data_IF_900507292682
#
_entry.id   IF_900507292682
#
_cell.length_a   1.000
_cell.length_b   1.000
_cell.length_c   1.000
_cell.angle_alpha   90.00
_cell.angle_beta   90.00
_cell.angle_gamma   90.00
#
_symmetry.space_group_name_H-M   'P 1'
#
loop_
_entity.id
_entity.type
_entity.pdbx_description
1 polymer ?
#
# COMPACT_ATOMS: atom_id res chain seq x y z
N UNK A 1 -5.60 25.23 6.20
CA UNK A 1 -5.41 25.31 7.77
C UNK A 1 -5.10 24.13 7.77
N UNK A 2 -3.93 23.11 8.09
CA UNK A 2 -3.88 21.40 8.87
C UNK A 2 -4.09 21.46 10.26
N UNK A 3 -5.08 20.74 10.38
CA UNK A 3 -4.94 20.42 11.90
C UNK A 3 -3.80 19.84 12.04
N UNK A 4 -3.07 20.71 13.47
CA UNK A 4 -1.94 20.78 14.07
C UNK A 4 -2.09 19.19 14.73
N UNK A 5 -2.54 18.34 14.76
CA UNK A 5 -2.74 16.90 15.48
C UNK A 5 -2.39 15.95 14.12
N UNK A 6 -2.65 16.14 13.20
CA UNK A 6 -2.92 14.76 12.04
C UNK A 6 -1.72 15.29 11.34
N UNK A 7 -0.22 14.30 11.40
CA UNK A 7 0.39 14.29 10.53
C UNK A 7 0.05 14.16 8.70
N UNK A 8 1.03 15.19 8.08
CA UNK A 8 0.63 15.48 7.03
C UNK A 8 0.76 14.32 5.91
N UNK A 9 -0.05 13.41 5.15
CA UNK A 9 0.56 12.68 4.12
C UNK A 9 1.58 12.71 3.69
N UNK A 10 2.28 11.98 3.83
CA UNK A 10 4.19 12.13 2.92
C UNK A 10 4.34 10.64 2.81
N UNK A 11 3.89 9.81 1.63
CA UNK A 11 4.29 8.41 1.34
C UNK A 11 6.22 8.16 1.02
N UNK A 12 6.86 9.52 0.82
CA UNK A 12 7.81 9.70 0.42
C UNK A 12 8.13 9.14 1.49
N UNK A 13 8.39 9.53 3.04
CA UNK A 13 8.89 9.11 4.38
C UNK A 13 8.40 7.46 4.38
N UNK A 14 7.50 6.99 4.56
CA UNK A 14 7.34 6.00 4.73
C UNK A 14 8.11 4.56 3.40
N UNK A 15 7.90 4.81 2.24
CA UNK A 15 8.62 4.53 1.51
C UNK A 15 9.97 4.24 1.72
N UNK A 16 10.72 4.93 2.11
CA UNK A 16 12.13 5.39 2.47
C UNK A 16 12.26 4.60 3.47
N UNK A 17 11.43 4.48 4.57
CA UNK A 17 11.93 3.81 5.76
C UNK A 17 11.73 2.34 4.68
N UNK A 18 10.73 2.01 4.57
CA UNK A 18 10.60 0.62 4.18
C UNK A 18 11.83 0.18 3.57
N UNK A 19 12.40 0.91 2.33
CA UNK A 19 13.49 0.28 1.63
C UNK A 19 14.36 0.52 2.32
N UNK A 20 15.08 1.13 3.35
CA UNK A 20 15.96 1.45 4.05
C UNK A 20 16.37 0.26 5.08
N UNK A 21 15.12 -0.42 5.83
CA UNK A 21 15.14 -1.64 5.90
C UNK A 21 14.98 -2.99 5.38
N UNK A 22 15.26 -2.44 3.97
CA UNK A 22 14.73 -3.33 3.05
C UNK A 22 14.04 -4.78 3.31
N UNK A 23 12.76 -3.43 3.61
CA UNK A 23 11.00 -5.06 3.82
C UNK A 23 11.13 -5.47 2.24
N UNK A 24 10.78 -6.41 2.01
CA UNK A 24 10.10 -7.08 1.06
C UNK A 24 8.84 -6.80 1.08
N UNK A 25 8.10 -6.15 0.13
CA UNK A 25 6.54 -5.24 -0.22
C UNK A 25 6.43 -5.48 -1.69
N UNK A 26 4.95 -5.23 -1.59
CA UNK A 26 4.63 -4.23 -2.90
C UNK A 26 3.49 -3.19 -2.52
N UNK A 27 3.49 -2.38 -3.39
CA UNK A 27 2.55 -0.75 -3.09
C UNK A 27 1.39 -1.44 -3.74
N UNK A 28 0.28 -1.74 -2.85
CA UNK A 28 -1.10 -1.60 -3.61
C UNK A 28 -2.05 -0.83 -3.46
N UNK A 29 -3.48 -0.60 -3.74
CA UNK A 29 -4.14 0.16 -3.27
C UNK A 29 -4.54 1.57 -4.31
N UNK A 30 -4.66 2.55 -4.27
CA UNK A 30 -4.60 3.33 -4.70
C UNK A 30 -3.85 4.51 -4.84
N UNK A 31 -2.44 4.36 -4.65
CA UNK A 31 -1.35 4.75 -5.06
C UNK A 31 -0.78 3.99 -6.22
N UNK A 32 -1.02 2.59 -6.00
CA UNK A 32 -0.75 1.81 -7.20
C UNK A 32 -1.05 2.18 -8.43
N UNK A 33 -2.79 2.73 -8.08
CA UNK A 33 -3.77 2.91 -9.65
C UNK A 33 -3.32 3.94 -10.00
N UNK A 34 -2.83 5.32 -8.91
CA UNK A 34 -2.21 6.46 -9.40
C UNK A 34 -0.64 5.78 -10.58
N UNK A 35 0.33 5.56 -10.31
CA UNK A 35 1.06 5.17 -10.43
C UNK A 35 1.20 4.49 -12.44
N UNK A 36 0.07 4.15 -12.30
CA UNK A 36 -0.50 3.71 -13.39
C UNK A 36 -1.12 4.57 -13.91
N UNK A 37 -1.66 5.64 -14.06
CA UNK A 37 -2.10 7.01 -14.58
C UNK A 37 -3.57 6.77 -14.16
N UNK A 38 -4.15 6.02 -13.14
CA UNK A 38 -5.55 6.55 -12.95
C UNK A 38 -6.25 7.93 -12.04
N UNK A 39 -7.23 8.60 -12.34
CA UNK A 39 -7.45 9.94 -12.18
C UNK A 39 -7.96 9.71 -10.54
N UNK A 40 -7.69 9.09 -9.35
CA UNK A 40 -7.87 8.86 -8.24
C UNK A 40 -7.26 9.37 -7.09
N UNK A 41 -7.64 9.48 -5.91
CA UNK A 41 -6.92 10.25 -5.08
C UNK A 41 -7.27 9.46 -3.72
N UNK A 42 -6.05 9.63 -2.57
CA UNK A 42 -5.49 8.99 -1.69
C UNK A 42 -4.98 9.67 -0.60
N UNK A 43 -5.00 9.47 0.63
CA UNK A 43 -4.94 10.39 2.27
C UNK A 43 -3.83 8.85 2.94
N UNK A 44 -3.68 6.94 2.22
CA UNK A 44 -3.25 6.23 2.83
C UNK A 44 -2.20 5.86 1.70
N UNK A 45 -1.02 5.07 2.65
CA UNK A 45 0.13 4.03 1.54
C UNK A 45 -0.89 2.90 2.14
N UNK A 46 -0.86 1.61 0.78
CA UNK A 46 -1.58 0.68 0.98
C UNK A 46 -0.23 -0.33 0.35
N UNK A 47 0.77 -1.44 1.35
CA UNK A 47 1.38 -2.34 0.67
C UNK A 47 1.08 -3.90 1.40
N UNK A 48 1.02 -4.76 0.37
CA UNK A 48 1.52 -6.28 1.04
C UNK A 48 3.09 -6.57 1.67
N UNK A 49 3.10 -6.93 2.55
CA UNK A 49 4.47 -7.39 2.75
C UNK A 49 4.64 -9.06 2.92
N UNK A 50 5.70 -9.56 2.32
CA UNK A 50 6.05 -10.79 2.81
C UNK A 50 6.43 -11.47 4.48
N UNK A 51 5.43 -12.14 4.44
CA UNK A 51 4.79 -13.33 6.02
C UNK A 51 5.87 -13.82 6.62
N UNK A 52 7.27 -13.60 5.77
CA UNK A 52 8.50 -14.28 6.63
C UNK A 52 9.07 -13.74 7.67
N UNK A 53 9.61 -14.88 8.44
CA UNK A 53 10.03 -14.24 9.81
C UNK A 53 10.82 -13.25 9.92
N UNK A 54 11.82 -13.13 8.99
CA UNK A 54 13.01 -12.37 8.87
C UNK A 54 12.73 -10.69 7.99
N UNK A 55 11.44 -10.64 7.46
CA UNK A 55 10.93 -10.01 6.54
C UNK A 55 10.17 -9.49 7.58
N UNK A 56 9.31 -9.76 8.97
CA UNK A 56 8.52 -8.90 10.03
C UNK A 56 9.25 -8.25 10.69
N UNK A 57 10.80 -8.67 10.99
CA UNK A 57 11.76 -8.15 11.85
C UNK A 57 12.02 -6.94 11.10
N UNK A 58 12.09 -7.16 9.58
CA UNK A 58 12.52 -5.59 9.01
C UNK A 58 11.45 -4.68 8.73
N UNK A 59 10.19 -5.39 8.36
CA UNK A 59 9.33 -4.35 8.89
C UNK A 59 9.01 -3.86 10.13
N UNK A 60 9.21 -4.66 11.27
CA UNK A 60 9.30 -4.10 12.51
C UNK A 60 10.21 -2.75 12.54
N UNK A 61 10.88 -3.06 12.36
CA UNK A 61 11.93 -1.85 12.44
C UNK A 61 11.62 -0.54 11.56
N UNK A 62 11.45 -0.86 10.47
CA UNK A 62 10.51 0.05 9.48
C UNK A 62 9.54 0.79 9.73
N UNK A 63 8.47 0.68 10.65
CA UNK A 63 7.66 0.40 11.78
C UNK A 63 7.81 1.78 12.88
N UNK A 64 8.86 0.99 13.66
CA UNK A 64 9.49 1.61 14.56
C UNK A 64 10.05 3.09 14.47
N UNK A 65 10.95 3.30 13.20
CA UNK A 65 11.36 4.29 12.82
C UNK A 65 9.87 5.23 12.13
N UNK A 66 9.19 4.78 11.90
CA UNK A 66 8.03 5.64 11.40
C UNK A 66 6.92 6.36 12.89
N UNK A 67 7.60 5.80 14.02
CA UNK A 67 6.44 5.70 14.91
C UNK A 67 5.30 5.34 15.03
N UNK A 68 4.88 4.46 14.23
CA UNK A 68 3.52 3.20 14.03
C UNK A 68 2.78 3.11 15.04
N UNK A 69 1.85 3.35 14.88
CA UNK A 69 0.48 3.26 16.03
C UNK A 69 -0.53 2.70 15.33
N UNK A 70 -1.42 2.28 16.10
CA UNK A 70 -2.74 1.45 15.86
C UNK A 70 -3.88 2.66 15.54
N UNK A 71 -4.19 2.81 14.46
CA UNK A 71 -4.99 3.89 14.14
C UNK A 71 -6.89 3.43 14.71
N UNK A 72 -7.28 4.57 15.50
CA UNK A 72 -8.35 4.61 16.54
C UNK A 72 -9.35 5.69 15.56
N UNK A 73 -10.74 4.99 16.09
CA UNK A 73 -11.56 6.60 16.07
C UNK A 73 -11.78 7.04 16.85
N UNK A 74 -11.17 6.55 18.29
CA UNK A 74 -11.71 7.04 19.66
C UNK A 74 -10.52 7.84 19.97
N UNK A 75 -9.15 7.89 19.29
CA UNK A 75 -7.77 8.63 19.64
C UNK A 75 -7.43 8.43 18.31
N UNK A 76 -7.41 10.14 18.12
CA UNK A 76 -6.74 10.43 16.90
C UNK A 76 -5.41 10.57 16.66
N UNK A 77 -4.40 10.60 17.83
CA UNK A 77 -2.98 10.12 18.25
C UNK A 77 -2.84 8.62 17.92
N UNK A 78 -3.46 7.75 17.65
CA UNK A 78 -3.18 6.49 17.92
C UNK A 78 -2.94 5.39 18.98
N UNK A 79 -2.86 4.33 19.13
CA UNK A 79 -2.81 3.56 19.78
C UNK A 79 -1.24 2.88 20.21
N UNK A 80 -0.81 3.24 20.66
CA UNK A 80 0.81 2.12 21.08
C UNK A 80 0.28 1.35 20.78
N UNK A 81 1.55 0.40 20.62
CA UNK A 81 1.16 -1.31 20.39
C UNK A 81 2.81 -1.82 20.82
N UNK A 82 3.20 -3.17 20.76
CA UNK A 82 4.39 -3.66 20.55
C UNK A 82 4.84 -3.90 19.23
N UNK A 83 5.64 -3.24 18.58
CA UNK A 83 5.99 -3.17 17.06
C UNK A 83 7.05 -4.11 16.48
N UNK A 84 6.61 -5.50 17.28
CA UNK A 84 7.55 -6.68 17.11
C UNK A 84 6.88 -8.03 15.96
N UNK A 85 8.03 -8.52 15.25
CA UNK A 85 7.78 -9.75 14.62
C UNK A 85 6.47 -10.31 15.28
N UNK A 86 6.49 -11.03 16.21
CA UNK A 86 5.29 -11.85 16.77
C UNK A 86 4.05 -11.15 16.84
N UNK A 87 3.62 -9.58 17.42
CA UNK A 87 2.46 -8.82 16.88
C UNK A 87 2.23 -9.37 14.97
N UNK A 88 3.48 -8.62 14.98
CA UNK A 88 3.01 -8.28 13.39
C UNK A 88 2.48 -9.64 12.64
N UNK A 89 2.99 -10.62 13.01
CA UNK A 89 2.10 -12.33 13.07
C UNK A 89 0.79 -12.58 12.86
N UNK A 90 0.26 -12.21 14.47
CA UNK A 90 -0.54 -12.07 14.75
C UNK A 90 -1.91 -12.04 14.04
N UNK A 91 -1.93 -10.75 13.43
CA UNK A 91 -2.93 -10.25 12.24
C UNK A 91 -2.63 -10.47 10.52
N UNK A 92 -4.09 -10.65 9.73
CA UNK A 92 -3.52 -10.47 8.41
C UNK A 92 -3.63 -9.39 7.92
N UNK A 93 -3.75 -8.40 9.13
CA UNK A 93 -3.83 -6.47 8.48
C UNK A 93 -3.45 -5.88 9.70
N UNK A 94 -2.83 -4.29 9.49
CA UNK A 94 -2.18 -3.62 10.04
C UNK A 94 -2.64 -2.32 9.50
N UNK A 95 -3.81 -1.69 10.31
CA UNK A 95 -4.40 -0.15 9.84
C UNK A 95 -3.85 0.51 11.06
N UNK A 96 -2.41 1.41 10.46
CA UNK A 96 -1.50 2.57 10.86
C UNK A 96 -1.62 3.82 10.84
N UNK A 97 -1.56 4.61 11.66
CA UNK A 97 -0.81 5.47 11.91
C UNK A 97 0.49 6.35 11.97
N UNK A 98 1.61 6.81 11.27
CA UNK A 98 2.29 7.08 11.30
C UNK A 98 2.77 8.91 11.31
N UNK A 99 4.07 9.11 11.90
CA UNK A 99 4.22 10.51 11.81
C UNK A 99 4.63 10.94 10.78
N UNK A 100 3.91 10.19 9.28
CA UNK A 100 4.26 10.60 8.11
C UNK A 100 2.85 10.70 7.55
N UNK A 101 1.68 9.95 7.67
CA UNK A 101 0.30 9.49 7.81
C UNK A 101 -0.13 7.98 7.94
N UNK A 102 -0.97 7.96 7.05
CA UNK A 102 -1.72 6.27 7.68
C UNK A 102 -0.62 5.07 6.69
N UNK A 103 -1.23 4.34 7.13
CA UNK A 103 -0.05 3.51 6.37
C UNK A 103 -0.97 1.80 6.74
N UNK A 104 -1.01 1.33 5.26
CA UNK A 104 -2.13 0.07 5.91
C UNK A 104 -1.20 -1.03 5.19
N UNK A 105 -0.91 -1.96 5.79
CA UNK A 105 -0.27 -3.59 5.63
C UNK A 105 -1.46 -4.39 5.88
N UNK A 106 -1.22 -5.26 4.26
CA UNK A 106 -2.24 -6.14 4.50
C UNK A 106 -1.42 -7.46 3.87
N UNK A 107 -1.63 -8.88 4.44
CA UNK A 107 -0.74 -9.46 4.36
C UNK A 107 -1.33 -10.74 3.39
N UNK A 108 -2.40 -10.55 3.12
CA UNK A 108 -3.69 -11.40 2.35
C UNK A 108 -4.57 -10.71 2.01
N UNK A 109 -4.39 -9.83 0.95
CA UNK A 109 -5.32 -8.76 0.15
C UNK A 109 -6.41 -9.46 -0.99
N UNK A 110 -7.67 -9.44 -0.85
CA UNK A 110 -8.65 -9.81 -1.43
C UNK A 110 -8.59 -10.32 -2.67
N UNK A 111 -9.10 -11.62 -2.91
CA UNK A 111 -8.52 -12.04 -4.52
C UNK A 111 -7.18 -12.30 -4.75
N UNK A 112 -6.03 -12.69 -3.78
CA UNK A 112 -5.22 -12.71 -4.20
C UNK A 112 -4.07 -13.76 -3.22
N UNK A 113 -3.01 -13.79 -3.87
CA UNK A 113 -2.30 -15.24 -2.85
C UNK A 113 -1.32 -14.31 -2.36
N UNK A 114 -1.55 -12.79 -1.68
CA UNK A 114 -0.63 -12.30 -0.73
C UNK A 114 0.82 -11.99 -1.72
N UNK A 115 1.61 -11.38 -0.94
CA UNK A 115 3.26 -10.71 -1.74
C UNK A 115 3.64 -11.66 -2.90
N UNK A 116 3.38 -12.97 -2.65
CA UNK A 116 4.45 -13.90 -3.78
C UNK A 116 3.24 -14.08 -4.49
N UNK A 117 2.09 -13.75 -4.92
CA UNK A 117 1.27 -13.69 -5.98
C UNK A 117 0.96 -12.50 -6.59
N UNK A 118 1.47 -11.32 -5.91
CA UNK A 118 1.50 -9.89 -6.45
C UNK A 118 2.82 -9.67 -7.52
N UNK A 119 4.20 -9.49 -6.27
CA UNK A 119 4.84 -9.54 -6.98
C UNK A 119 5.57 -9.93 -8.13
N UNK A 120 5.04 -10.82 -8.79
CA UNK A 120 4.94 -11.15 -10.04
C UNK A 120 4.57 -10.49 -10.90
N UNK A 121 3.68 -9.48 -11.25
CA UNK A 121 3.27 -8.52 -11.80
C UNK A 121 3.19 -7.21 -11.58
N UNK A 122 4.16 -7.29 -10.60
CA UNK A 122 4.74 -5.71 -9.85
C UNK A 122 5.77 -5.32 -10.67
N UNK A 123 5.95 -3.91 -11.11
CA UNK A 123 6.93 -3.00 -11.26
C UNK A 123 7.51 -2.27 -10.63
N UNK A 124 8.74 -2.03 -10.72
CA UNK A 124 9.47 -0.71 -10.17
C UNK A 124 8.79 0.55 -10.94
N UNK A 125 8.41 1.54 -9.55
CA UNK A 125 7.65 2.39 -10.33
C UNK A 125 8.29 3.79 -9.36
N UNK A 126 8.81 4.96 -9.56
CA UNK A 126 9.08 6.14 -8.58
C UNK A 126 7.27 6.53 -8.19
N UNK A 127 7.64 6.46 -7.07
CA UNK A 127 6.31 7.00 -6.13
C UNK A 127 6.95 8.07 -5.20
N UNK A 128 6.56 9.11 -5.77
CA UNK A 128 7.35 10.80 -4.50
C UNK A 128 8.88 10.58 -4.60
N UNK A 129 9.18 10.46 -5.93
CA UNK A 129 11.01 10.08 -6.04
C UNK A 129 11.71 9.01 -5.33
N UNK A 130 10.93 7.56 -4.74
CA UNK A 130 11.35 6.61 -4.13
C UNK A 130 10.84 5.59 -5.57
N UNK A 131 12.11 4.80 -5.56
CA UNK A 131 11.88 3.51 -6.54
C UNK A 131 11.62 2.44 -5.94
N UNK A 132 10.19 2.15 -5.92
CA UNK A 132 9.50 0.69 -5.22
C UNK A 132 8.50 -0.04 -6.45
N UNK A 133 8.46 -1.12 -5.90
CA UNK A 133 7.68 -2.36 -6.23
C UNK A 133 5.98 -1.73 -6.41
N UNK A 134 5.45 -1.70 -7.11
CA UNK A 134 4.15 -1.37 -7.64
C UNK A 134 3.41 -2.29 -8.20
N UNK A 135 2.25 -2.95 -7.83
CA UNK A 135 1.19 -3.95 -8.44
C UNK A 135 0.47 -3.49 -9.56
N UNK A 136 0.58 -4.34 -10.28
CA UNK A 136 -0.38 -4.21 -11.85
C UNK A 136 -1.77 -3.49 -11.72
N UNK A 137 -2.10 -2.61 -12.72
CA UNK A 137 -3.42 -2.32 -12.30
C UNK A 137 -4.81 -3.07 -12.05
N UNK A 138 -4.24 -4.25 -13.05
CA UNK A 138 -4.88 -5.32 -13.01
C UNK A 138 -5.32 -6.23 -11.90
N UNK A 139 -3.95 -6.26 -10.98
CA UNK A 139 -3.76 -6.96 -9.79
C UNK A 139 -4.94 -5.91 -8.74
N UNK A 140 -4.67 -4.60 -8.81
CA UNK A 140 -5.69 -3.83 -7.92
C UNK A 140 -6.80 -3.87 -8.28
N UNK A 141 -7.57 -3.78 -9.37
CA UNK A 141 -8.29 -4.00 -9.77
C UNK A 141 -9.47 -5.64 -9.44
N UNK A 142 -8.39 -6.65 -9.40
CA UNK A 142 -8.94 -7.97 -9.01
C UNK A 142 -8.77 -7.63 -7.50
N UNK A 143 -8.08 -7.26 -6.67
CA UNK A 143 -7.98 -6.82 -4.95
C UNK A 143 -9.48 -6.22 -5.12
N UNK A 144 -10.00 -5.11 -5.83
CA UNK A 144 -11.10 -4.23 -5.49
C UNK A 144 -12.21 -4.85 -5.92
N UNK A 145 -12.28 -5.68 -6.52
CA UNK A 145 -13.75 -6.48 -7.18
C UNK A 145 -13.68 -7.75 -6.00
N UNK A 146 -12.52 -8.36 -5.54
CA UNK A 146 -12.43 -9.48 -4.39
C UNK A 146 -13.34 -8.58 -3.03
N UNK A 147 -12.71 -7.50 -2.96
CA UNK A 147 -12.95 -6.97 -1.48
C UNK A 147 -15.04 -6.61 -1.44
N UNK A 148 -15.03 -5.99 -2.52
CA UNK A 148 -16.37 -5.64 -3.34
C UNK A 148 -17.01 -4.32 -2.03
N UNK A 149 -15.98 -3.87 -1.29
CA UNK A 149 -16.69 -2.91 -0.25
C UNK A 149 -17.08 -1.61 -1.46
N UNK A 150 -18.04 -0.70 -0.48
CA UNK A 150 -18.98 0.07 -1.56
C UNK A 150 -17.92 1.18 -2.42
N UNK A 151 -16.69 2.08 -1.35
CA UNK A 151 -15.92 2.75 -1.94
C UNK A 151 -14.87 2.11 -3.35
N UNK A 152 -14.30 0.81 -3.13
CA UNK A 152 -13.79 -0.05 -4.06
C UNK A 152 -14.87 -0.23 -5.38
N UNK A 153 -16.06 -0.95 -5.62
CA UNK A 153 -16.96 -0.80 -6.06
C UNK A 153 -16.99 0.48 -6.93
N UNK A 154 -17.13 1.64 -6.18
CA UNK A 154 -16.88 3.22 -7.30
C UNK A 154 -15.93 3.53 -8.03
N UNK A 155 -14.67 3.13 -7.52
CA UNK A 155 -13.59 3.06 -8.51
C UNK A 155 -13.17 2.31 -9.53
N UNK A 156 -13.96 1.28 -9.59
CA UNK A 156 -13.68 0.43 -10.14
C UNK A 156 -13.97 0.55 -12.07
N UNK A 157 -14.78 1.12 -12.22
CA UNK A 157 -15.37 1.74 -13.86
C UNK A 157 -14.16 2.20 -14.24
N UNK A 158 -13.28 3.55 -13.40
CA UNK A 158 -12.52 4.59 -14.31
C UNK A 158 -11.12 3.73 -14.12
N UNK A 159 -10.84 2.53 -12.99
CA UNK A 159 -9.83 1.76 -13.19
C UNK A 159 -9.07 0.92 -14.28
N UNK A 160 -11.03 0.47 -14.78
CA UNK A 160 -11.22 -0.24 -15.82
C UNK A 160 -11.17 0.53 -16.99
N UNK A 161 -11.23 1.81 -17.45
CA UNK A 161 -11.07 2.83 -18.22
C UNK A 161 -9.69 2.73 -18.42
N UNK A 162 -9.21 3.07 -17.54
CA UNK A 162 -7.38 2.75 -17.57
C UNK A 162 -6.98 2.24 -17.92
N UNK A 163 -7.29 0.97 -17.27
CA UNK A 163 -6.56 -0.15 -18.03
C UNK A 163 -6.80 -0.54 -19.25
N UNK A 164 -8.12 -0.38 -19.91
CA UNK A 164 -8.01 -0.54 -21.39
C UNK A 164 -7.21 0.66 -22.17
N UNK A 165 -6.97 1.67 -21.67
CA UNK A 165 -6.11 2.89 -22.03
C UNK A 165 -4.58 2.41 -22.61
N UNK A 166 -4.05 1.50 -21.08
CA UNK A 166 -3.26 1.22 -21.33
C UNK A 166 -2.67 -0.04 -22.14
N UNK A 167 -3.47 -1.05 -22.46
CA UNK A 167 -3.51 -2.15 -23.34
C UNK A 167 -3.82 -1.51 -25.04
N UNK A 168 -4.69 -0.34 -24.62
CA UNK A 168 -4.39 -0.44 -26.09
C UNK A 168 -3.05 0.67 -26.70
N UNK A 169 -2.59 1.63 -25.99
CA UNK A 169 -1.40 2.12 -26.42
C UNK A 169 -0.47 1.22 -26.29
N UNK A 170 -0.03 -0.15 -25.89
CA UNK A 170 0.42 -1.22 -25.32
C UNK A 170 0.47 -1.92 -26.91
N UNK A 171 -0.82 -1.66 -27.26
CA UNK A 171 -0.83 -2.66 -28.69
C UNK A 171 -0.63 -1.70 -29.57
N UNK A 172 -0.57 -0.70 -30.18
CA UNK A 172 -0.37 0.40 -30.54
C UNK A 172 0.66 1.41 -30.99
N UNK A 173 1.71 0.68 -29.76
CA UNK A 173 2.95 1.31 -29.94
C UNK A 173 4.12 -0.09 -31.12
N UNK A 174 3.20 -0.78 -31.05
CA UNK A 174 4.18 -2.05 -31.62
C UNK A 174 4.15 -2.26 -33.59
N UNK A 175 3.91 -1.35 -33.54
CA UNK A 175 4.12 -0.96 -35.31
C UNK A 175 5.20 -0.16 -35.58
#
# INVERSE_FOLDING_TARGET
MSDPGVPGFDPREMLRALEAHQVRYVVIGAIAAIAAGAPVMTTDLDVTADRSRENLERLSRALDDLQARLRSRSDPEGVMFPVDADMLESADSWTLLTRSGNLDVVFSPAGTGGYEDLRRAAKRERIAGVAVPVASLADVIRCKEAAGRPKDLMQLPILRLTLEEIRRRERGGAL
#
